data_IF_659668233473
#
_entry.id   IF_659668233473
#
_cell.length_a   1.000
_cell.length_b   1.000
_cell.length_c   1.000
_cell.angle_alpha   90.00
_cell.angle_beta   90.00
_cell.angle_gamma   90.00
#
_symmetry.space_group_name_H-M   'P 1'
#
loop_
_entity.id
_entity.type
_entity.pdbx_description
1 polymer ?
#
# COMPACT_ATOMS: atom_id res chain seq x y z
N UNK A 1 -36.66 -10.87 -38.49
CA UNK A 1 -36.59 -11.33 -37.14
C UNK A 1 -36.12 -12.32 -36.76
N UNK A 2 -34.45 -12.82 -36.59
CA UNK A 2 -34.08 -14.10 -35.99
C UNK A 2 -33.17 -12.84 -35.10
N UNK A 3 -33.46 -13.50 -34.15
CA UNK A 3 -31.95 -13.25 -32.71
C UNK A 3 -31.35 -14.86 -32.67
N UNK A 4 -29.77 -14.28 -32.80
CA UNK A 4 -28.90 -15.69 -32.15
C UNK A 4 -28.80 -15.18 -30.66
N UNK A 5 -28.59 -16.34 -30.36
CA UNK A 5 -28.48 -16.72 -28.43
C UNK A 5 -26.96 -16.90 -28.79
N UNK A 6 -26.30 -16.16 -28.12
CA UNK A 6 -25.15 -16.92 -27.75
C UNK A 6 -24.60 -17.66 -26.21
N UNK A 7 -23.96 -18.31 -26.01
CA UNK A 7 -23.71 -19.66 -25.22
C UNK A 7 -22.65 -19.32 -24.20
N UNK A 8 -22.78 -19.16 -23.00
CA UNK A 8 -22.14 -18.88 -22.17
C UNK A 8 -20.65 -19.94 -22.16
N UNK A 9 -19.22 -20.11 -22.38
CA UNK A 9 -18.44 -20.86 -22.39
C UNK A 9 -18.21 -21.14 -20.49
N UNK A 10 -18.47 -22.08 -20.04
CA UNK A 10 -17.97 -22.88 -18.95
C UNK A 10 -16.71 -23.10 -19.16
N UNK A 11 -15.26 -22.41 -18.63
CA UNK A 11 -14.36 -23.35 -17.88
C UNK A 11 -13.93 -24.36 -16.92
N UNK A 12 -13.67 -25.68 -17.33
CA UNK A 12 -13.40 -26.80 -16.84
C UNK A 12 -12.66 -26.61 -15.43
N UNK A 13 -13.06 -26.72 -14.26
CA UNK A 13 -12.00 -26.95 -12.73
C UNK A 13 -11.09 -27.77 -12.90
N UNK A 14 -9.91 -27.95 -13.45
CA UNK A 14 -8.62 -28.99 -13.04
C UNK A 14 -8.43 -29.38 -11.89
N UNK A 15 -8.58 -30.37 -10.58
CA UNK A 15 -7.73 -31.03 -9.98
C UNK A 15 -6.70 -31.38 -9.47
N UNK A 16 -6.03 -31.16 -10.43
CA UNK A 16 -4.72 -31.13 -10.47
C UNK A 16 -3.64 -30.28 -10.47
N UNK A 17 -4.40 -29.09 -10.39
CA UNK A 17 -3.56 -27.80 -10.09
C UNK A 17 -3.51 -27.47 -8.88
N UNK A 18 -4.53 -27.79 -8.31
CA UNK A 18 -4.56 -27.84 -6.42
C UNK A 18 -3.46 -28.40 -5.63
N UNK A 19 -3.06 -29.80 -6.29
CA UNK A 19 -1.92 -30.14 -5.57
C UNK A 19 -0.59 -29.92 -6.26
N UNK A 20 -0.37 -28.99 -6.97
CA UNK A 20 0.74 -28.62 -7.96
C UNK A 20 1.02 -27.21 -6.92
N UNK A 21 -0.11 -26.12 -6.91
CA UNK A 21 0.11 -25.14 -5.61
C UNK A 21 -0.10 -25.44 -4.21
N UNK A 22 -0.15 -26.48 -3.86
CA UNK A 22 -0.14 -26.66 -2.44
C UNK A 22 1.42 -27.10 -2.29
N UNK A 23 1.94 -27.64 -3.32
CA UNK A 23 3.43 -28.21 -3.01
C UNK A 23 4.30 -26.92 -3.54
N UNK A 24 4.01 -25.86 -4.41
CA UNK A 24 4.90 -24.33 -4.32
C UNK A 24 4.51 -23.83 -2.81
N UNK A 25 3.24 -23.83 -2.67
CA UNK A 25 2.91 -22.27 -1.50
C UNK A 25 3.90 -23.13 0.04
N UNK A 26 3.78 -24.68 -0.16
CA UNK A 26 5.04 -25.07 0.89
C UNK A 26 6.49 -24.95 0.43
N UNK A 27 6.88 -24.88 -0.64
CA UNK A 27 8.03 -24.43 -0.75
C UNK A 27 8.89 -22.63 -0.76
N UNK A 28 7.30 -22.10 -0.80
CA UNK A 28 7.98 -20.66 -0.93
C UNK A 28 7.66 -20.17 0.56
N UNK A 29 7.22 -20.82 1.37
CA UNK A 29 7.03 -20.61 2.96
C UNK A 29 8.75 -20.54 3.76
N UNK A 30 9.44 -21.62 3.05
CA UNK A 30 10.38 -21.85 3.67
C UNK A 30 11.64 -21.37 4.02
N UNK A 31 11.32 -20.03 3.39
CA UNK A 31 13.13 -19.22 3.38
C UNK A 31 12.92 -17.47 3.43
N UNK A 32 11.23 -17.11 3.95
CA UNK A 32 11.11 -16.25 4.58
C UNK A 32 11.81 -15.82 6.45
N UNK A 33 12.70 -14.55 6.29
CA UNK A 33 13.06 -13.83 7.65
C UNK A 33 11.65 -13.76 7.83
N UNK A 34 11.15 -14.32 9.69
CA UNK A 34 10.22 -13.65 10.53
C UNK A 34 10.70 -12.28 10.92
N UNK A 35 8.98 -11.61 10.78
CA UNK A 35 9.34 -10.43 11.07
C UNK A 35 9.22 -10.51 12.62
N UNK A 36 9.57 -9.77 13.47
CA UNK A 36 9.63 -9.88 15.28
C UNK A 36 9.42 -8.56 15.55
N UNK A 37 8.02 -8.35 16.19
CA UNK A 37 7.28 -7.78 16.77
C UNK A 37 7.08 -7.18 18.22
N UNK A 38 8.04 -6.79 18.79
CA UNK A 38 7.34 -6.55 20.75
C UNK A 38 6.30 -5.33 20.72
N UNK A 39 5.46 -5.59 21.75
CA UNK A 39 4.20 -4.43 21.59
C UNK A 39 3.95 -4.55 23.16
N UNK A 40 4.30 -3.19 23.58
CA UNK A 40 3.92 -3.07 24.77
C UNK A 40 2.72 -2.04 25.31
N UNK A 41 1.71 -2.46 25.98
CA UNK A 41 0.33 -1.87 26.58
C UNK A 41 0.09 -2.37 27.47
N UNK A 42 -0.63 -1.95 28.49
CA UNK A 42 -0.82 -2.24 29.54
C UNK A 42 -2.59 -2.69 29.72
N UNK A 43 -3.36 -2.68 28.32
CA UNK A 43 -4.68 -3.09 28.43
C UNK A 43 -4.29 -4.76 27.69
N UNK A 44 -4.85 -6.09 28.60
CA UNK A 44 -4.80 -6.84 28.32
C UNK A 44 -5.50 -7.35 27.16
N UNK A 45 -6.37 -6.63 27.01
CA UNK A 45 -7.89 -7.21 25.72
C UNK A 45 -7.09 -6.66 24.67
N UNK A 46 -6.16 -5.00 24.38
CA UNK A 46 -5.62 -4.14 23.68
C UNK A 46 -4.39 -5.62 23.31
N UNK A 47 -3.60 -6.07 24.57
CA UNK A 47 -2.23 -6.59 24.29
C UNK A 47 -2.77 -8.17 23.23
N UNK A 48 -3.82 -8.91 23.99
CA UNK A 48 -4.70 -10.01 23.20
C UNK A 48 -5.33 -9.92 21.81
N UNK A 49 -5.66 -8.76 21.49
CA UNK A 49 -5.92 -8.34 19.96
C UNK A 49 -4.87 -7.83 19.57
N UNK A 50 -3.90 -7.45 19.38
CA UNK A 50 -2.78 -7.23 18.69
C UNK A 50 -2.02 -9.18 18.52
N UNK A 51 -2.29 -9.53 19.49
CA UNK A 51 -2.08 -11.10 19.44
C UNK A 51 -2.52 -11.80 18.41
N UNK A 52 -3.89 -11.62 18.48
CA UNK A 52 -4.94 -12.52 17.57
C UNK A 52 -5.18 -11.78 16.12
N UNK A 53 -4.58 -10.54 16.18
CA UNK A 53 -4.04 -9.87 14.52
C UNK A 53 -2.91 -10.36 14.03
N UNK A 54 -1.80 -10.29 14.91
CA UNK A 54 -0.64 -10.73 14.25
C UNK A 54 -0.35 -11.86 13.42
N UNK A 55 -1.44 -12.83 14.51
CA UNK A 55 -1.89 -14.25 13.74
C UNK A 55 -2.17 -14.67 12.40
N UNK A 56 -3.24 -13.52 12.21
CA UNK A 56 -4.23 -13.60 10.96
C UNK A 56 -3.17 -13.29 9.86
N UNK A 57 -2.56 -12.34 10.06
CA UNK A 57 -1.51 -11.67 8.90
C UNK A 57 -0.58 -12.02 8.30
N UNK A 58 0.38 -13.19 8.91
CA UNK A 58 1.10 -14.02 8.43
C UNK A 58 1.91 -14.65 9.20
N UNK A 59 1.95 -16.58 8.92
CA UNK A 59 2.42 -17.20 10.29
C UNK A 59 4.01 -16.93 10.14
N UNK A 60 5.03 -15.62 9.13
CA UNK A 60 6.43 -15.08 9.09
C UNK A 60 5.97 -13.68 9.95
N UNK A 61 5.24 -13.39 10.88
CA UNK A 61 5.00 -12.52 11.51
C UNK A 61 5.22 -13.04 13.41
N UNK A 62 6.02 -12.89 14.36
CA UNK A 62 5.86 -13.29 15.38
C UNK A 62 6.14 -12.11 16.18
N UNK A 63 4.42 -12.07 17.05
CA UNK A 63 4.07 -11.14 17.84
C UNK A 63 4.62 -11.24 19.51
N UNK A 64 5.32 -10.66 20.86
CA UNK A 64 6.11 -10.98 21.98
C UNK A 64 4.87 -9.77 22.62
N UNK A 65 4.82 -9.62 23.57
CA UNK A 65 3.97 -9.01 24.49
C UNK A 65 4.72 -8.92 25.75
N UNK A 66 5.21 -7.70 26.10
CA UNK A 66 5.68 -6.91 27.14
C UNK A 66 4.74 -6.73 28.31
N UNK A 67 4.95 -7.26 29.21
CA UNK A 67 3.93 -6.54 30.38
C UNK A 67 4.69 -5.53 31.17
N UNK A 68 6.21 -5.45 30.82
CA UNK A 68 7.02 -4.60 31.97
C UNK A 68 8.03 -3.83 31.12
N UNK A 69 7.92 -2.19 31.15
CA UNK A 69 8.88 -1.69 30.68
C UNK A 69 10.40 -2.05 30.76
N UNK A 70 10.71 -3.07 32.16
CA UNK A 70 12.27 -4.05 31.85
C UNK A 70 12.51 -4.65 30.30
N UNK A 71 11.41 -5.68 30.72
CA UNK A 71 11.00 -6.31 29.53
C UNK A 71 11.11 -5.81 28.08
N UNK A 72 10.28 -4.58 27.81
CA UNK A 72 10.63 -3.61 26.87
C UNK A 72 12.17 -3.21 26.50
N UNK A 73 12.74 -2.87 27.41
CA UNK A 73 14.08 -2.15 27.37
C UNK A 73 14.91 -2.81 26.97
N UNK A 74 15.48 -4.32 27.97
CA UNK A 74 15.67 -5.21 28.19
C UNK A 74 15.62 -6.86 27.79
N UNK A 75 14.78 -6.96 27.06
CA UNK A 75 13.78 -8.20 26.88
C UNK A 75 13.97 -9.61 28.32
N UNK A 76 13.44 -10.71 27.59
CA UNK A 76 13.64 -11.57 28.89
C UNK A 76 14.94 -11.83 29.41
N UNK A 77 15.81 -11.51 29.25
CA UNK A 77 17.16 -11.62 30.43
C UNK A 77 17.10 -10.51 31.58
N UNK A 78 16.52 -10.26 32.17
CA UNK A 78 15.67 -9.51 33.80
C UNK A 78 16.53 -10.06 34.84
N UNK A 79 17.81 -10.88 34.16
CA UNK A 79 18.63 -11.14 35.55
C UNK A 79 19.88 -10.11 36.07
N UNK A 80 19.95 -8.91 36.41
CA UNK A 80 20.93 -8.45 37.10
C UNK A 80 21.04 -6.79 36.46
N UNK A 81 20.05 -6.16 37.02
CA UNK A 81 19.74 -4.69 37.12
C UNK A 81 21.84 -3.79 37.33
N UNK A 82 22.45 -4.76 38.14
CA UNK A 82 23.63 -4.17 38.82
C UNK A 82 24.97 -4.57 37.74
N UNK A 83 24.57 -5.08 36.63
CA UNK A 83 25.79 -5.14 35.25
C UNK A 83 25.14 -4.73 34.37
N UNK A 84 25.27 -3.01 34.05
CA UNK A 84 25.10 -2.19 32.90
C UNK A 84 25.73 -2.68 31.63
N UNK A 85 24.63 -3.51 30.38
CA UNK A 85 24.65 -3.07 29.26
C UNK A 85 23.64 -2.95 28.49
N UNK A 86 22.90 -1.77 27.82
CA UNK A 86 22.15 -1.92 27.06
C UNK A 86 22.06 -2.78 25.78
N UNK A 87 20.96 -3.45 25.04
CA UNK A 87 21.35 -4.24 24.03
C UNK A 87 21.54 -3.51 22.55
N UNK A 88 22.72 -3.73 22.66
CA UNK A 88 23.67 -3.18 21.33
C UNK A 88 22.58 -3.42 19.61
N UNK A 89 21.56 -4.18 19.88
CA UNK A 89 20.62 -5.01 18.69
C UNK A 89 19.65 -5.30 19.29
N UNK A 90 18.38 -5.13 18.86
CA UNK A 90 17.04 -5.26 19.37
C UNK A 90 16.91 -6.52 18.32
N UNK A 91 16.19 -7.13 18.89
CA UNK A 91 15.88 -8.76 18.44
C UNK A 91 14.54 -9.01 18.33
N UNK A 92 13.89 -7.58 17.51
CA UNK A 92 12.51 -6.64 17.39
C UNK A 92 12.69 -6.14 16.10
N UNK A 93 12.25 -6.20 14.61
CA UNK A 93 12.37 -5.48 13.70
C UNK A 93 11.20 -4.52 13.63
N UNK A 94 10.53 -4.05 14.90
CA UNK A 94 9.38 -3.28 15.21
C UNK A 94 9.02 -3.50 16.54
N UNK A 95 8.79 -2.15 16.84
CA UNK A 95 7.85 -2.04 18.59
C UNK A 95 7.25 -1.17 18.76
N UNK A 96 5.96 -1.70 19.12
CA UNK A 96 4.69 -0.75 19.32
C UNK A 96 4.55 -0.96 20.77
N UNK A 97 4.11 0.68 21.23
CA UNK A 97 4.02 1.11 23.23
C UNK A 97 2.94 2.17 22.50
N UNK A 98 2.38 1.51 23.76
CA UNK A 98 1.01 2.55 24.46
C UNK A 98 2.16 3.55 25.19
N UNK A 99 1.61 5.21 24.48
CA UNK A 99 2.37 6.05 25.49
C UNK A 99 1.27 6.10 26.64
N UNK A 100 0.29 5.62 26.95
CA UNK A 100 -0.67 5.95 28.31
C UNK A 100 -0.37 4.56 29.23
N UNK A 101 1.05 4.11 29.65
CA UNK A 101 1.05 3.11 30.39
C UNK A 101 1.61 3.49 31.74
N UNK A 102 0.59 3.52 32.49
CA UNK A 102 0.31 3.68 34.15
C UNK A 102 1.47 4.80 34.41
N UNK A 103 2.46 4.14 35.09
CA UNK A 103 3.08 5.99 35.96
C UNK A 103 4.16 6.13 35.36
N UNK A 104 4.51 5.37 33.81
CA UNK A 104 6.18 5.17 33.31
C UNK A 104 5.88 6.39 32.34
N UNK A 105 7.16 6.99 32.26
CA UNK A 105 8.21 7.72 31.36
C UNK A 105 8.38 6.95 30.08
N UNK A 106 7.50 6.48 29.26
CA UNK A 106 7.19 5.58 28.05
C UNK A 106 8.11 6.63 26.89
N UNK A 107 8.15 8.14 26.78
CA UNK A 107 8.78 8.46 25.75
C UNK A 107 10.23 8.69 25.76
N UNK A 108 10.81 8.97 27.42
CA UNK A 108 12.30 8.92 27.68
C UNK A 108 12.96 7.22 27.65
N UNK A 109 12.62 6.50 27.75
CA UNK A 109 11.92 4.99 27.63
C UNK A 109 12.52 4.83 26.21
N UNK A 110 11.99 4.75 25.11
CA UNK A 110 11.86 5.34 24.23
C UNK A 110 13.35 6.45 23.49
N UNK A 111 13.47 7.26 23.75
CA UNK A 111 14.68 7.70 23.32
C UNK A 111 15.64 7.32 23.92
N UNK A 112 15.98 6.29 24.85
CA UNK A 112 17.48 5.23 25.54
C UNK A 112 17.52 4.71 24.67
N UNK A 113 16.47 4.05 23.80
CA UNK A 113 16.47 3.00 23.26
C UNK A 113 16.97 3.58 21.50
N UNK A 114 16.58 4.32 21.14
CA UNK A 114 17.43 5.06 19.83
C UNK A 114 18.47 5.42 20.34
N UNK A 115 19.06 6.31 21.39
CA UNK A 115 19.85 6.28 21.87
C UNK A 115 20.88 5.32 21.31
N UNK A 116 20.45 3.73 21.46
CA UNK A 116 21.65 2.83 21.39
C UNK A 116 21.22 1.84 20.25
N UNK A 117 20.41 2.24 19.31
CA UNK A 117 19.60 1.41 18.42
C UNK A 117 18.77 2.29 17.48
N UNK A 118 19.92 3.40 16.94
CA UNK A 118 19.00 4.84 16.25
C UNK A 118 18.30 3.98 15.00
N UNK A 119 18.13 2.98 14.49
CA UNK A 119 17.34 2.35 13.29
C UNK A 119 16.32 1.77 14.02
N UNK A 120 16.03 1.50 14.96
CA UNK A 120 15.10 0.71 15.64
C UNK A 120 13.65 0.92 15.21
N UNK A 121 12.45 0.56 14.74
CA UNK A 121 11.48 0.75 14.32
C UNK A 121 10.65 1.11 15.55
N UNK A 122 9.87 2.55 15.97
CA UNK A 122 9.55 2.65 17.13
C UNK A 122 7.78 2.78 16.67
N UNK A 123 6.39 2.30 17.11
CA UNK A 123 5.07 2.98 16.90
C UNK A 123 4.64 3.13 18.10
N UNK A 124 4.37 4.62 18.22
CA UNK A 124 3.64 4.76 19.53
C UNK A 124 2.11 4.87 19.25
N UNK A 125 1.43 4.02 20.19
CA UNK A 125 -0.27 4.72 20.23
C UNK A 125 -0.49 5.20 21.45
N UNK A 126 -1.37 6.02 21.03
CA UNK A 126 -1.99 6.83 22.33
C UNK A 126 -3.38 7.19 22.04
N UNK A 127 -4.28 7.40 22.85
CA UNK A 127 -5.67 8.11 22.93
C UNK A 127 -5.37 9.97 22.91
N UNK A 128 -4.30 10.12 23.22
CA UNK A 128 -4.12 11.40 23.54
C UNK A 128 -4.29 12.69 22.26
N UNK A 129 -3.88 13.71 22.61
CA UNK A 129 -4.07 14.59 20.87
C UNK A 129 -2.45 14.70 20.96
N UNK A 130 -2.63 14.45 19.40
CA UNK A 130 -1.04 14.12 18.95
C UNK A 130 -0.05 15.31 18.94
N UNK A 131 -1.00 16.60 19.14
CA UNK A 131 -0.16 17.98 19.93
C UNK A 131 0.51 18.26 20.99
N UNK A 132 -0.39 17.31 22.27
CA UNK A 132 0.17 17.01 23.33
C UNK A 132 1.55 16.28 23.15
N UNK A 133 1.46 14.80 22.50
CA UNK A 133 2.32 14.25 22.20
C UNK A 133 3.67 14.32 21.75
N UNK A 134 3.29 15.30 20.73
CA UNK A 134 4.52 15.84 20.07
C UNK A 134 5.41 16.98 20.53
N UNK A 135 4.47 17.34 21.56
CA UNK A 135 5.22 18.50 22.08
C UNK A 135 6.22 18.09 23.59
N UNK A 136 5.50 17.19 24.04
CA UNK A 136 6.05 16.12 25.10
C UNK A 136 7.42 15.85 24.19
N UNK A 137 7.53 15.01 23.12
CA UNK A 137 8.87 14.21 22.56
C UNK A 137 9.28 15.50 22.10
N UNK A 138 8.71 16.45 21.39
CA UNK A 138 10.11 17.64 21.60
C UNK A 138 11.03 18.01 23.15
N UNK A 139 10.34 18.42 23.87
CA UNK A 139 10.44 18.98 24.89
C UNK A 139 11.67 17.84 25.91
N UNK A 140 11.16 16.36 25.09
CA UNK A 140 12.57 15.46 25.79
C UNK A 140 13.03 15.16 25.10
N UNK A 141 13.44 15.62 23.77
CA UNK A 141 14.70 15.83 22.74
C UNK A 141 14.46 14.58 22.25
N UNK A 142 13.22 14.09 21.75
CA UNK A 142 12.54 12.79 20.73
C UNK A 142 12.30 13.60 19.47
N UNK A 143 12.98 14.00 18.43
CA UNK A 143 12.46 14.48 17.30
C UNK A 143 12.13 14.51 16.21
N UNK A 144 12.98 12.71 15.83
CA UNK A 144 12.62 12.02 14.93
C UNK A 144 12.92 10.56 15.03
N UNK A 145 12.34 9.19 14.42
CA UNK A 145 12.69 7.91 14.66
C UNK A 145 10.95 7.53 14.71
N UNK A 146 9.88 8.02 15.23
CA UNK A 146 8.75 6.98 15.52
C UNK A 146 7.92 7.46 14.83
N UNK A 147 7.08 6.58 14.79
CA UNK A 147 5.78 6.60 13.73
C UNK A 147 4.17 6.98 15.43
N UNK A 148 3.77 7.39 14.85
CA UNK A 148 1.95 7.69 16.10
C UNK A 148 1.10 7.46 15.55
N UNK A 149 0.32 6.09 15.74
CA UNK A 149 -1.14 6.02 15.49
C UNK A 149 -2.07 6.48 17.06
N UNK A 150 -2.83 7.26 16.48
CA UNK A 150 -4.15 7.42 17.31
C UNK A 150 -4.96 6.69 17.10
N UNK A 151 -5.22 6.14 18.76
CA UNK A 151 -6.50 5.09 19.13
C UNK A 151 -7.59 5.50 18.83
N UNK A 152 -9.05 5.05 18.17
CA UNK A 152 -9.08 4.20 17.61
C UNK A 152 -8.31 4.12 16.24
N UNK A 153 -7.67 3.20 16.20
CA UNK A 153 -7.26 2.95 14.63
C UNK A 153 -7.38 1.83 13.35
N UNK A 154 -7.25 1.87 12.60
CA UNK A 154 -7.75 0.41 11.97
C UNK A 154 -6.72 -0.46 11.69
N UNK A 155 -6.79 -1.66 11.77
CA UNK A 155 -6.16 -2.77 11.32
C UNK A 155 -5.33 -2.57 10.14
N UNK A 156 -5.38 -1.85 9.12
CA UNK A 156 -4.80 -1.28 7.97
C UNK A 156 -3.77 -0.45 8.52
N UNK A 157 -4.22 0.40 9.13
CA UNK A 157 -3.22 1.54 9.70
C UNK A 157 -1.94 0.88 10.32
N UNK A 158 -2.19 -0.14 11.07
CA UNK A 158 -1.13 -0.92 11.50
C UNK A 158 0.00 -1.65 10.95
N UNK A 159 -0.69 -2.41 9.69
CA UNK A 159 -0.62 -2.78 8.66
C UNK A 159 0.64 -2.14 8.27
N UNK A 160 0.15 -0.81 7.50
CA UNK A 160 1.14 -0.09 6.54
C UNK A 160 2.25 0.55 7.48
N UNK A 161 1.85 0.61 9.12
CA UNK A 161 3.21 0.59 9.87
C UNK A 161 4.00 -0.31 10.44
N UNK A 162 3.62 -1.47 10.44
CA UNK A 162 4.68 -2.43 10.55
C UNK A 162 5.31 -3.20 9.43
N UNK A 163 4.77 -3.19 8.64
CA UNK A 163 5.10 -4.23 6.95
C UNK A 163 6.67 -3.68 7.02
N UNK A 164 7.31 -3.89 6.44
CA UNK A 164 8.14 -3.97 5.85
C UNK A 164 8.90 -3.42 4.75
N UNK A 165 8.07 -3.37 4.08
CA UNK A 165 7.16 -2.36 3.01
C UNK A 165 7.93 -1.06 2.56
N UNK A 166 9.13 -0.57 2.97
CA UNK A 166 9.79 0.52 1.95
C UNK A 166 9.43 0.63 0.73
N UNK A 167 8.90 -0.15 0.15
CA UNK A 167 8.50 -0.31 -0.97
C UNK A 167 6.89 -0.82 -0.90
N UNK A 168 5.98 0.14 -0.95
CA UNK A 168 4.49 -0.50 -0.84
C UNK A 168 3.84 -1.20 -2.16
N UNK A 169 4.74 -1.32 -3.63
CA UNK A 169 4.33 -1.90 -4.45
C UNK A 169 5.40 -3.51 -4.49
N UNK A 170 6.47 -3.67 -3.91
CA UNK A 170 7.12 -4.79 -4.05
C UNK A 170 6.25 -6.14 -4.06
N UNK A 171 4.48 -6.38 -3.77
CA UNK A 171 4.68 -7.67 -3.68
C UNK A 171 3.39 -7.68 -4.81
N UNK A 172 3.25 -6.38 -5.76
CA UNK A 172 1.77 -6.39 -6.76
C UNK A 172 3.16 -7.33 -8.35
N UNK A 173 1.91 -7.73 -8.62
CA UNK A 173 2.26 -8.72 -9.97
C UNK A 173 1.49 -8.31 -10.99
N UNK A 174 2.56 -7.94 -12.70
CA UNK A 174 1.48 -7.84 -13.62
C UNK A 174 0.20 -7.95 -13.88
N UNK A 175 -0.99 -8.89 -13.07
CA UNK A 175 -1.85 -9.24 -13.25
C UNK A 175 -3.06 -8.28 -12.17
N UNK A 176 -2.60 -7.98 -11.14
CA UNK A 176 -3.10 -7.22 -10.10
C UNK A 176 -3.74 -6.29 -10.58
N UNK A 177 -4.76 -6.01 -10.14
CA UNK A 177 -6.18 -4.97 -10.04
C UNK A 177 -5.68 -4.17 -8.79
N UNK A 178 -5.23 -2.95 -8.68
CA UNK A 178 -4.95 -2.35 -7.63
C UNK A 178 -5.39 -0.84 -7.03
N UNK A 179 -6.40 -0.98 -5.92
CA UNK A 179 -7.27 0.52 -5.38
C UNK A 179 -5.70 0.82 -4.81
N UNK A 180 -6.30 2.25 -4.73
CA UNK A 180 -4.69 3.15 -4.06
C UNK A 180 -5.72 4.56 -3.61
N UNK A 181 -5.84 5.15 -2.26
CA UNK A 181 -6.25 6.15 -1.90
C UNK A 181 -5.77 7.10 -1.42
N UNK A 182 -5.88 8.60 -1.49
CA UNK A 182 -5.05 9.66 -1.29
C UNK A 182 -5.35 10.56 -0.32
N UNK A 183 -4.69 11.08 0.41
CA UNK A 183 -4.97 12.10 0.89
C UNK A 183 -4.56 13.65 0.11
N UNK A 184 -3.53 13.46 -0.06
CA UNK A 184 -2.54 14.41 -0.66
C UNK A 184 -2.28 14.14 -1.50
N UNK A 185 -2.11 15.35 -2.68
CA UNK A 185 -1.62 15.25 -4.01
C UNK A 185 -0.31 14.90 -4.09
N UNK A 186 0.59 15.49 -3.01
CA UNK A 186 2.10 15.22 -3.31
C UNK A 186 2.36 13.68 -2.70
N UNK A 187 1.58 12.91 -2.41
CA UNK A 187 2.06 11.48 -1.77
C UNK A 187 1.36 11.08 -3.32
N UNK A 188 -0.06 11.13 -3.95
CA UNK A 188 -0.32 10.54 -5.46
C UNK A 188 0.93 11.01 -5.83
N UNK A 189 1.05 11.83 -6.00
CA UNK A 189 2.66 12.20 -7.35
C UNK A 189 3.53 11.38 -6.86
N UNK A 190 3.92 11.43 -5.41
CA UNK A 190 5.20 10.76 -5.25
C UNK A 190 4.82 9.10 -5.21
N UNK A 191 3.93 8.51 -5.02
CA UNK A 191 3.39 6.89 -5.33
C UNK A 191 3.74 6.55 -7.11
N UNK A 192 2.87 7.85 -7.71
CA UNK A 192 2.78 7.68 -9.27
C UNK A 192 4.17 7.78 -9.74
N UNK A 193 5.18 8.58 -8.98
CA UNK A 193 6.81 8.51 -9.84
C UNK A 193 7.16 7.10 -9.20
N UNK A 194 7.35 6.65 -8.06
CA UNK A 194 7.62 5.61 -7.37
C UNK A 194 7.22 3.96 -7.84
N UNK A 195 5.93 3.70 -8.70
CA UNK A 195 5.05 3.11 -9.41
C UNK A 195 5.55 3.10 -10.24
N UNK A 196 6.23 4.14 -11.46
CA UNK A 196 6.00 4.27 -12.78
C UNK A 196 7.56 3.51 -13.03
N UNK A 197 8.60 4.08 -12.21
CA UNK A 197 9.95 3.95 -11.72
C UNK A 197 10.16 2.29 -11.83
N UNK A 198 9.50 1.82 -11.15
CA UNK A 198 9.44 0.62 -11.00
C UNK A 198 8.96 -0.53 -12.40
N UNK A 199 8.45 0.11 -13.03
CA UNK A 199 7.24 -0.04 -14.49
C UNK A 199 8.83 -0.16 -15.05
N UNK A 200 9.66 1.27 -14.87
CA UNK A 200 10.75 1.50 -16.04
C UNK A 200 11.86 0.28 -15.97
N UNK A 201 12.41 0.04 -14.64
CA UNK A 201 13.49 -0.65 -14.11
C UNK A 201 13.03 -2.28 -14.42
N UNK A 202 11.46 -2.99 -14.53
CA UNK A 202 11.10 -3.94 -14.82
C UNK A 202 11.24 -4.21 -16.62
N UNK A 203 11.43 -2.97 -17.32
CA UNK A 203 11.18 -2.87 -18.88
C UNK A 203 9.28 -3.37 -19.14
N UNK A 204 8.72 -2.47 -18.60
CA UNK A 204 7.37 -2.84 -18.66
C UNK A 204 6.92 -1.21 -19.57
N UNK A 205 5.72 -1.14 -20.27
CA UNK A 205 5.06 -0.40 -20.84
C UNK A 205 4.48 0.35 -19.99
N UNK A 206 4.86 1.78 -19.69
CA UNK A 206 4.33 2.58 -18.32
C UNK A 206 3.04 3.41 -18.90
N UNK A 207 1.92 3.46 -18.24
CA UNK A 207 0.97 4.79 -18.60
C UNK A 207 0.31 5.61 -17.27
N UNK A 208 0.75 7.00 -17.53
CA UNK A 208 0.61 8.06 -16.29
C UNK A 208 -0.65 8.51 -16.67
N UNK A 209 -2.06 8.20 -16.28
CA UNK A 209 -3.45 8.68 -16.50
C UNK A 209 -3.18 10.33 -15.23
N UNK A 210 -3.36 11.70 -16.02
CA UNK A 210 -2.98 12.77 -15.17
C UNK A 210 -4.29 13.39 -14.84
N UNK A 211 -4.36 13.85 -14.15
CA UNK A 211 -5.91 14.88 -13.75
C UNK A 211 -5.97 15.61 -14.91
N UNK A 212 -7.05 16.52 -14.81
CA UNK A 212 -7.22 17.50 -16.01
C UNK A 212 -6.88 19.36 -15.34
N UNK A 213 -6.38 19.61 -14.55
CA UNK A 213 -5.75 20.47 -14.00
C UNK A 213 -4.52 20.54 -13.80
N UNK A 214 -3.48 19.44 -13.68
CA UNK A 214 -2.44 19.14 -13.98
C UNK A 214 -1.80 19.39 -15.65
N UNK A 215 -1.13 19.92 -15.63
CA UNK A 215 0.32 20.07 -16.68
C UNK A 215 1.09 18.99 -16.73
N UNK A 216 1.05 18.78 -18.18
CA UNK A 216 2.07 18.13 -18.52
C UNK A 216 3.58 18.00 -18.67
N UNK A 217 3.77 19.22 -18.64
CA UNK A 217 5.37 19.47 -18.75
C UNK A 217 5.54 19.66 -17.40
N UNK A 218 4.67 20.40 -16.56
CA UNK A 218 5.38 20.30 -14.88
C UNK A 218 4.90 18.95 -14.14
N UNK A 219 4.01 18.03 -14.85
CA UNK A 219 4.25 16.46 -14.64
C UNK A 219 5.63 15.78 -14.74
N UNK A 220 6.39 16.25 -15.92
CA UNK A 220 7.24 15.59 -16.95
C UNK A 220 8.75 15.81 -16.32
N UNK A 221 8.40 17.57 -15.20
CA UNK A 221 9.46 17.54 -14.48
C UNK A 221 9.33 17.49 -13.48
N UNK A 222 8.56 17.46 -12.47
CA UNK A 222 8.00 16.12 -11.52
C UNK A 222 8.75 14.84 -11.31
N UNK A 223 8.23 14.16 -12.60
CA UNK A 223 9.17 13.00 -12.64
C UNK A 223 10.65 12.91 -12.84
N UNK A 224 11.16 13.53 -13.34
CA UNK A 224 12.58 14.24 -13.78
C UNK A 224 13.49 14.63 -11.70
N UNK A 225 12.57 15.65 -11.56
CA UNK A 225 13.04 15.63 -9.91
C UNK A 225 12.69 14.46 -8.93
N UNK A 226 11.94 14.00 -8.84
CA UNK A 226 11.74 12.41 -8.15
C UNK A 226 12.81 11.43 -8.11
N UNK A 227 13.45 11.80 -9.39
CA UNK A 227 14.65 10.78 -9.57
C UNK A 227 13.87 9.85 -10.83
N UNK A 228 13.18 9.66 -11.59
CA UNK A 228 12.95 9.07 -12.65
C UNK A 228 13.83 9.81 -14.08
N UNK A 229 14.78 8.80 -14.46
CA UNK A 229 16.22 9.16 -15.11
C UNK A 229 15.60 8.72 -16.79
N UNK A 230 15.73 9.47 -17.61
CA UNK A 230 15.86 9.61 -18.84
C UNK A 230 13.93 9.33 -19.65
N UNK A 231 13.28 10.51 -18.70
CA UNK A 231 12.07 10.82 -19.35
C UNK A 231 11.88 11.18 -20.34
N UNK A 232 12.74 11.94 -20.91
CA UNK A 232 12.06 12.56 -22.07
C UNK A 232 12.66 11.23 -23.08
N UNK A 233 13.65 10.55 -23.38
CA UNK A 233 13.80 8.93 -24.01
C UNK A 233 12.62 8.40 -23.96
N UNK A 234 12.05 8.11 -22.37
CA UNK A 234 10.92 6.95 -23.15
C UNK A 234 10.06 7.31 -23.21
N UNK A 235 9.71 9.16 -23.53
CA UNK A 235 8.59 9.12 -23.82
C UNK A 235 8.94 9.62 -25.51
N UNK A 236 10.00 9.63 -26.26
CA UNK A 236 10.10 10.08 -27.22
C UNK A 236 10.08 8.06 -28.12
N UNK A 237 10.44 7.25 -27.32
CA UNK A 237 10.47 5.88 -27.59
C UNK A 237 8.85 5.07 -26.84
N UNK A 238 7.62 6.29 -26.37
CA UNK A 238 6.93 5.38 -26.43
C UNK A 238 7.09 4.35 -25.20
N UNK A 239 7.91 4.65 -24.40
CA UNK A 239 7.87 3.27 -22.87
C UNK A 239 7.45 3.97 -22.24
N UNK A 240 6.65 5.21 -22.07
CA UNK A 240 6.23 6.45 -21.20
C UNK A 240 5.50 7.21 -22.22
N UNK A 241 3.75 6.67 -21.89
CA UNK A 241 2.84 7.36 -22.24
C UNK A 241 2.46 8.35 -20.94
N UNK A 242 2.04 9.90 -21.30
CA UNK A 242 1.13 10.64 -20.12
C UNK A 242 0.01 11.27 -21.12
N UNK A 243 -0.86 10.85 -20.70
CA UNK A 243 -2.26 11.49 -20.97
C UNK A 243 -3.38 12.25 -19.97
N UNK A 244 -4.31 12.69 -20.32
CA UNK A 244 -4.58 13.46 -19.26
C UNK A 244 -6.10 12.51 -19.14
N UNK A 245 -6.73 12.14 -18.07
CA UNK A 245 -7.44 11.36 -17.01
C UNK A 245 -8.57 11.22 -18.37
N UNK A 246 -9.55 12.44 -18.53
CA UNK A 246 -10.67 13.12 -19.26
C UNK A 246 -10.60 12.53 -20.76
N UNK A 247 -9.27 12.56 -21.36
CA UNK A 247 -8.98 12.22 -22.49
C UNK A 247 -8.63 10.77 -22.97
N UNK A 248 -8.56 9.95 -21.68
CA UNK A 248 -8.36 8.61 -21.86
C UNK A 248 -9.66 8.11 -21.50
N UNK A 249 -10.45 8.02 -20.28
CA UNK A 249 -11.70 7.36 -19.71
C UNK A 249 -13.27 8.63 -20.67
N UNK A 250 -13.19 9.67 -20.82
CA UNK A 250 -14.23 10.22 -21.16
C UNK A 250 -14.18 12.00 -22.56
N UNK A 251 -13.34 10.97 -23.55
CA UNK A 251 -13.02 12.11 -24.27
C UNK A 251 -14.06 12.60 -25.03
N UNK A 252 -15.28 12.26 -25.00
CA UNK A 252 -16.76 12.71 -25.56
C UNK A 252 -17.77 13.27 -24.69
N UNK A 253 -17.33 13.31 -23.47
CA UNK A 253 -18.27 13.80 -22.46
C UNK A 253 -19.20 12.47 -21.58
N UNK A 254 -18.74 11.27 -21.79
CA UNK A 254 -19.23 10.06 -22.08
C UNK A 254 -18.45 9.17 -21.60
N UNK A 255 -18.83 8.03 -20.61
CA UNK A 255 -18.00 6.52 -19.93
C UNK A 255 -18.45 6.05 -21.21
N UNK A 256 -17.66 5.41 -22.03
CA UNK A 256 -17.71 4.09 -22.87
C UNK A 256 -16.89 2.90 -22.59
N UNK A 257 -17.37 1.81 -21.53
CA UNK A 257 -16.41 0.78 -21.47
C UNK A 257 -16.49 0.23 -22.35
N UNK A 258 -16.56 -0.54 -23.04
CA UNK A 258 -16.33 -1.11 -24.44
C UNK A 258 -14.92 -0.39 -25.36
N UNK A 259 -15.48 0.94 -25.04
CA UNK A 259 -13.64 1.69 -25.88
C UNK A 259 -12.42 1.93 -24.78
N UNK A 260 -12.96 1.95 -23.41
CA UNK A 260 -11.82 2.00 -22.70
C UNK A 260 -11.15 0.68 -22.70
N UNK A 261 -12.12 -0.54 -22.33
CA UNK A 261 -11.20 -1.99 -22.78
C UNK A 261 -10.36 -2.01 -23.97
N UNK A 262 -10.97 -1.77 -24.67
CA UNK A 262 -10.44 -1.86 -26.14
C UNK A 262 -9.00 -1.51 -25.97
N UNK A 263 -9.26 0.22 -25.44
CA UNK A 263 -8.15 0.91 -25.34
C UNK A 263 -6.49 0.50 -24.62
N UNK A 264 -7.32 -0.56 -23.70
CA UNK A 264 -6.37 -1.66 -22.89
C UNK A 264 -5.89 -2.32 -22.89
N UNK A 265 -6.76 -3.41 -23.96
CA UNK A 265 -6.17 -4.17 -24.76
C UNK A 265 -5.31 -4.10 -26.03
N UNK A 266 -5.30 -2.71 -26.52
CA UNK A 266 -4.20 -2.23 -27.63
C UNK A 266 -2.94 -2.10 -27.08
N UNK A 267 -3.48 -1.47 -25.77
CA UNK A 267 -2.15 -0.63 -25.46
C UNK A 267 -0.89 -2.20 -24.92
N UNK A 268 -1.64 -2.91 -23.86
CA UNK A 268 -1.14 -4.11 -23.69
C UNK A 268 -0.52 -4.98 -24.84
N UNK A 269 -1.32 -5.19 -26.06
CA UNK A 269 -0.85 -5.74 -27.50
C UNK A 269 0.23 -4.92 -27.75
N UNK A 270 0.52 -3.53 -27.41
CA UNK A 270 1.50 -2.60 -28.17
C UNK A 270 3.16 -3.27 -26.95
N UNK A 271 2.46 -2.75 -25.67
CA UNK A 271 3.41 -3.63 -24.81
C UNK A 271 4.47 -4.55 -25.64
N UNK A 272 3.57 -5.99 -25.61
CA UNK A 272 4.53 -6.98 -25.84
C UNK A 272 4.72 -7.48 -27.68
N UNK A 273 4.45 -6.48 -28.03
CA UNK A 273 4.89 -5.74 -29.84
C UNK A 273 6.34 -5.05 -29.78
N UNK A 274 6.48 -4.57 -28.66
CA UNK A 274 7.95 -4.01 -28.10
C UNK A 274 8.92 -4.61 -27.41
N UNK A 275 8.26 -5.67 -27.16
CA UNK A 275 9.02 -7.22 -26.85
C UNK A 275 9.02 -6.51 -24.78
N UNK A 276 8.55 -5.41 -24.38
CA UNK A 276 8.09 -5.61 -22.93
C UNK A 276 7.14 -6.21 -22.41
N UNK A 277 7.93 -6.28 -21.15
CA UNK A 277 7.18 -8.00 -19.98
C UNK A 277 5.43 -7.57 -20.02
N UNK A 278 4.96 -6.31 -20.03
CA UNK A 278 3.64 -5.79 -19.61
C UNK A 278 3.69 -4.64 -19.69
N UNK A 279 2.36 -4.14 -19.22
CA UNK A 279 1.89 -2.52 -19.10
C UNK A 279 1.79 -2.26 -17.46
N UNK A 280 2.20 -0.97 -17.18
CA UNK A 280 1.93 -0.80 -15.59
C UNK A 280 1.35 0.74 -15.99
N UNK A 281 0.05 1.07 -15.15
CA UNK A 281 -0.55 2.05 -15.23
C UNK A 281 -1.21 2.60 -14.32
N UNK A 282 -0.41 4.02 -13.93
CA UNK A 282 -1.22 4.58 -12.98
C UNK A 282 -2.11 5.80 -13.24
N UNK A 283 -3.18 4.97 -12.78
CA UNK A 283 -4.73 5.92 -13.29
C UNK A 283 -5.15 6.58 -12.32
N UNK A 284 -4.96 8.07 -11.83
CA UNK A 284 -6.14 8.98 -11.54
C UNK A 284 -7.05 9.09 -12.00
N UNK A 285 -8.26 8.72 -10.61
CA UNK A 285 -9.98 8.52 -11.45
C UNK A 285 -11.09 9.86 -11.33
N UNK A 286 -10.05 10.61 -10.67
CA UNK A 286 -10.74 12.23 -10.20
C UNK A 286 -11.87 12.25 -11.49
N UNK A 287 -11.65 12.51 -13.07
CA UNK A 287 -12.48 13.00 -13.86
C UNK A 287 -13.85 12.09 -13.57
N UNK A 288 -14.02 11.10 -13.33
CA UNK A 288 -15.73 10.69 -12.94
C UNK A 288 -16.20 11.44 -11.59
N UNK A 289 -15.70 11.21 -10.81
CA UNK A 289 -16.15 12.46 -10.02
C UNK A 289 -16.26 13.92 -10.31
N UNK A 290 -15.42 14.46 -10.95
CA UNK A 290 -15.42 15.69 -11.09
C UNK A 290 -16.47 16.20 -12.75
N UNK A 291 -16.72 15.14 -13.67
CA UNK A 291 -18.04 15.09 -14.40
C UNK A 291 -19.36 14.56 -13.78
N UNK A 292 -19.75 13.98 -12.43
CA UNK A 292 -20.60 13.10 -11.96
C UNK A 292 -20.88 12.25 -12.36
N UNK A 293 -20.55 11.18 -12.70
CA UNK A 293 -19.68 9.97 -13.30
C UNK A 293 -19.84 8.44 -12.25
N UNK A 294 -19.77 8.90 -11.26
CA UNK A 294 -19.07 8.03 -10.06
C UNK A 294 -20.20 6.71 -9.95
N UNK A 295 -21.09 6.62 -10.70
CA UNK A 295 -21.63 5.15 -10.67
C UNK A 295 -21.37 4.86 -11.55
N UNK A 296 -20.77 5.03 -13.12
CA UNK A 296 -20.20 4.78 -13.85
C UNK A 296 -19.14 3.96 -13.99
N UNK A 297 -18.68 5.03 -13.06
CA UNK A 297 -16.99 4.56 -12.69
C UNK A 297 -17.34 3.08 -11.42
N UNK A 298 -17.74 3.10 -10.34
CA UNK A 298 -18.06 1.48 -9.95
C UNK A 298 -18.47 0.70 -10.87
N UNK A 299 -19.60 0.85 -12.12
CA UNK A 299 -20.09 -0.29 -12.57
C UNK A 299 -19.13 -0.35 -13.88
N UNK A 300 -18.32 0.78 -14.26
CA UNK A 300 -16.69 0.13 -15.33
C UNK A 300 -15.86 -0.69 -14.05
N UNK A 301 -15.45 -0.51 -12.97
CA UNK A 301 -14.92 -1.23 -12.04
C UNK A 301 -14.98 -2.36 -11.84
N UNK A 302 -15.91 -2.80 -11.65
CA UNK A 302 -16.98 -3.75 -11.67
C UNK A 302 -16.90 -4.64 -12.91
N UNK A 303 -16.80 -4.37 -13.80
CA UNK A 303 -16.22 -5.59 -15.13
C UNK A 303 -15.42 -5.54 -15.37
N UNK A 304 -14.29 -5.23 -14.53
CA UNK A 304 -12.82 -5.30 -14.85
C UNK A 304 -12.57 -6.79 -13.82
N UNK A 305 -11.87 -7.80 -14.39
CA UNK A 305 -11.51 -8.68 -13.18
C UNK A 305 -10.75 -8.44 -11.67
N UNK A 306 -10.93 -9.05 -10.87
CA UNK A 306 -9.84 -8.35 -9.98
C UNK A 306 -8.29 -9.34 -10.29
N UNK A 307 -8.83 -9.84 -10.90
CA UNK A 307 -7.58 -10.55 -11.63
C UNK A 307 -6.78 -10.38 -13.16
N UNK A 308 -6.17 -9.69 -13.66
CA UNK A 308 -6.30 -9.95 -15.33
C UNK A 308 -5.37 -11.32 -15.50
N UNK A 309 -5.95 -11.34 -16.76
CA UNK A 309 -5.62 -13.18 -17.58
C UNK A 309 -4.45 -12.60 -18.76
N UNK A 310 -3.79 -11.14 -19.12
CA UNK A 310 -3.65 -10.42 -19.85
C UNK A 310 -2.37 -9.54 -18.87
N UNK A 311 -1.17 -9.02 -18.90
CA UNK A 311 0.14 -9.13 -18.71
C UNK A 311 0.10 -7.18 -18.13
N UNK A 312 -1.36 -6.93 -17.87
CA UNK A 312 -1.51 -5.41 -16.79
C UNK A 312 -1.43 -5.49 -15.70
N UNK A 313 -0.92 -4.32 -14.87
CA UNK A 313 -0.98 -3.84 -13.24
C UNK A 313 -1.57 -2.39 -13.88
N UNK A 314 -3.00 -2.24 -13.65
CA UNK A 314 -3.44 -1.05 -13.68
C UNK A 314 -3.42 -0.78 -12.07
N UNK A 315 -3.18 0.44 -11.56
CA UNK A 315 -3.57 1.15 -10.30
C UNK A 315 -4.67 2.32 -10.30
N UNK A 316 -5.78 2.04 -9.61
CA UNK A 316 -6.88 3.28 -9.53
C UNK A 316 -6.37 3.98 -8.39
N UNK A 317 -6.31 5.65 -8.36
CA UNK A 317 -5.47 6.44 -7.97
C UNK A 317 -6.87 6.89 -7.37
N UNK A 318 -7.31 6.93 -6.22
CA UNK A 318 -8.75 7.72 -5.76
C UNK A 318 -8.25 8.82 -4.92
N UNK A 319 -8.93 10.30 -4.77
CA UNK A 319 -8.71 10.52 -3.76
C UNK A 319 -9.83 10.41 -2.93
N UNK A 320 -9.06 10.32 -1.43
CA UNK A 320 -10.24 10.22 -0.28
C UNK A 320 -11.50 10.73 -0.20
N UNK A 321 -11.67 12.24 -0.33
CA UNK A 321 -12.96 12.88 -0.81
C UNK A 321 -13.50 12.62 -1.70
N UNK A 322 -13.15 12.17 -2.65
CA UNK A 322 -13.97 11.61 -3.61
C UNK A 322 -14.42 10.12 -3.11
N UNK A 323 -13.82 9.55 -2.63
CA UNK A 323 -14.12 8.12 -2.14
C UNK A 323 -15.76 8.17 -0.67
N UNK A 324 -15.31 9.25 -0.48
CA UNK A 324 -15.92 9.87 0.87
C UNK A 324 -17.24 9.88 0.30
N UNK A 325 -17.49 10.48 -1.26
CA UNK A 325 -18.74 10.64 -1.84
C UNK A 325 -19.81 9.36 -2.26
N UNK A 326 -19.18 8.48 -2.30
CA UNK A 326 -19.85 7.64 -2.17
C UNK A 326 -20.33 6.82 -1.62
N UNK A 327 -21.66 6.43 -2.15
CA UNK A 327 -22.29 5.51 -1.41
C UNK A 327 -21.52 4.19 -0.23
N UNK A 328 -22.27 3.61 0.80
CA UNK A 328 -21.33 2.46 1.59
C UNK A 328 -21.23 1.42 0.72
N UNK A 329 -22.68 1.07 -0.15
CA UNK A 329 -23.04 -0.17 -0.94
C UNK A 329 -21.48 0.23 -2.00
N UNK A 330 -21.28 1.45 -2.71
CA UNK A 330 -20.46 1.45 -3.84
C UNK A 330 -19.14 1.20 -3.57
N UNK A 331 -18.87 1.87 -2.12
CA UNK A 331 -17.37 1.31 -1.56
C UNK A 331 -17.05 0.01 -1.62
N UNK A 332 -18.09 -0.34 -1.17
CA UNK A 332 -17.65 -2.00 -0.78
C UNK A 332 -17.69 -2.54 -1.99
N UNK A 333 -18.82 -2.45 -3.14
CA UNK A 333 -18.92 -3.23 -4.51
C UNK A 333 -16.88 -2.53 -5.12
N UNK A 334 -16.65 -1.36 -4.89
CA UNK A 334 -15.28 -0.70 -5.52
C UNK A 334 -14.35 -1.77 -4.72
N UNK A 335 -14.22 -1.59 -3.93
CA UNK A 335 -13.27 -2.62 -2.75
C UNK A 335 -13.19 -3.91 -3.20
N UNK A 336 -14.04 -4.81 -2.94
CA UNK A 336 -14.69 -6.27 -4.00
C UNK A 336 -13.49 -6.02 -4.97
N UNK A 337 -13.80 -5.46 -5.94
CA UNK A 337 -13.50 -5.65 -7.55
C UNK A 337 -12.11 -5.03 -7.29
N UNK A 338 -10.98 -5.10 -6.42
CA UNK A 338 -9.41 -4.71 -6.55
C UNK A 338 -9.26 -6.38 -5.61
N UNK A 339 -8.23 -6.56 -6.02
CA UNK A 339 -7.39 -7.51 -5.50
C UNK A 339 -6.24 -7.41 -3.94
N UNK A 340 -5.89 -5.85 -4.60
CA UNK A 340 -4.99 -5.28 -3.29
C UNK A 340 -5.48 -3.68 -3.20
N UNK A 341 -5.11 -3.05 -2.07
CA UNK A 341 -5.84 -2.20 -1.64
C UNK A 341 -4.35 -1.42 -1.02
N UNK A 342 -4.27 0.12 -1.43
CA UNK A 342 -3.31 0.76 -0.57
C UNK A 342 -3.82 2.16 -0.22
N UNK A 343 -3.43 2.13 1.15
CA UNK A 343 -4.08 2.98 2.09
C UNK A 343 -2.96 3.90 2.37
N UNK A 344 -2.91 5.72 1.74
CA UNK A 344 -1.88 6.26 2.03
C UNK A 344 -2.42 7.46 2.99
N UNK A 345 -1.74 7.28 3.98
CA UNK A 345 -1.79 8.30 5.11
C UNK A 345 -1.77 10.04 4.53
#
# INVERSE_FOLDING_TARGET
MSTPTQDPKKYPFNENKVEHDIKITNLYAANKKKISILVFDTDPDIQYLYQEYMKVISPHVSCTIADDIEKMIFGNDSLNVNKFNPPQKSNFDTIIVDVNVGDYDIIRAVKKILQNIPKQKIVFTTTADLHIIKNEMICQGLVSGVVILRKPFSFSDLLAVISPTKDKFAKLKLTDHVLASYNSMQEELTDAVDFIKKGVDSDELNLLLIRNDMDIENTICTLRSKGLSNVDTLIEDESLIIIRNSKWYIPDGRVDVPRIMNQWDALVNRSIQQKKIGLRAFCMMDCFFENGFSSELVDYECNLPSQFQIPIIPLCAYRQMDLDCLTEKDKKRLIECHNHMIICE
#
